data_IF_990899979425
#
_entry.id   IF_990899979425
#
_cell.length_a   1.000
_cell.length_b   1.000
_cell.length_c   1.000
_cell.angle_alpha   90.00
_cell.angle_beta   90.00
_cell.angle_gamma   90.00
#
_symmetry.space_group_name_H-M   'P 1'
#
loop_
_entity.id
_entity.type
_entity.pdbx_description
1 polymer ?
#
# COMPACT_ATOMS: atom_id res chain seq x y z
N UNK A 1 -10.90 0.16 -7.49
CA UNK A 1 -11.36 -0.73 -6.67
C UNK A 1 -11.63 -0.18 -5.30
N UNK A 2 -12.75 -0.75 -4.49
CA UNK A 2 -12.43 0.17 -3.14
C UNK A 2 -11.24 -1.62 -1.82
N UNK A 3 -10.64 -0.88 -1.26
CA UNK A 3 -9.92 -1.25 -0.79
C UNK A 3 -10.58 -1.47 0.84
N UNK A 4 -11.13 -0.67 1.45
CA UNK A 4 -11.42 -0.47 2.78
C UNK A 4 -12.62 0.25 2.94
N UNK A 5 -13.62 0.22 3.83
CA UNK A 5 -14.70 1.43 4.03
C UNK A 5 -14.91 1.35 5.75
N UNK A 6 -15.18 2.54 6.11
CA UNK A 6 -15.15 2.69 7.81
C UNK A 6 -16.34 3.91 7.67
N UNK A 7 -17.07 3.43 8.83
CA UNK A 7 -18.48 4.84 9.15
C UNK A 7 -18.20 5.61 10.67
N UNK A 8 -18.13 6.83 10.48
CA UNK A 8 -17.84 7.80 11.20
C UNK A 8 -18.74 7.08 12.84
N UNK A 9 -18.90 7.52 13.95
CA UNK A 9 -19.13 6.74 15.34
C UNK A 9 -21.06 7.70 15.59
N UNK A 10 -20.97 8.58 14.73
CA UNK A 10 -21.89 9.54 14.52
C UNK A 10 -23.16 9.38 13.50
N UNK A 11 -22.35 7.79 12.48
CA UNK A 11 -23.34 7.53 11.06
C UNK A 11 -23.67 8.30 10.49
N UNK A 12 -22.93 10.02 10.50
CA UNK A 12 -22.78 10.55 9.64
C UNK A 12 -22.01 10.45 8.13
N UNK A 13 -21.23 9.59 8.33
CA UNK A 13 -20.15 9.90 7.14
C UNK A 13 -20.12 8.34 6.83
N UNK A 14 -19.77 8.17 5.45
CA UNK A 14 -18.62 6.92 4.87
C UNK A 14 -17.48 7.24 4.75
N UNK A 15 -16.67 6.39 4.70
CA UNK A 15 -15.51 7.00 5.03
C UNK A 15 -14.51 5.66 3.39
N UNK A 16 -14.15 5.61 2.23
CA UNK A 16 -13.60 4.66 1.55
C UNK A 16 -12.75 5.07 1.09
N UNK A 17 -11.38 4.15 1.26
CA UNK A 17 -10.36 3.59 0.85
C UNK A 17 -9.98 3.19 -0.33
N UNK A 18 -9.18 3.26 -1.44
CA UNK A 18 -9.26 2.98 -2.74
C UNK A 18 -7.46 2.58 -3.67
N UNK A 19 -7.93 1.84 -4.66
CA UNK A 19 -6.63 1.52 -5.29
C UNK A 19 -5.58 2.40 -5.39
N UNK A 20 -6.05 3.60 -5.59
CA UNK A 20 -5.98 5.21 -7.21
C UNK A 20 -5.50 6.16 -5.84
N UNK A 21 -4.79 6.12 -4.41
CA UNK A 21 -4.61 6.68 -3.62
C UNK A 21 -5.52 7.39 -2.43
N UNK A 22 -6.67 6.97 -2.59
CA UNK A 22 -7.98 8.36 -2.10
C UNK A 22 -8.28 7.66 -1.39
N UNK A 23 -8.89 8.80 -0.30
CA UNK A 23 -9.55 8.57 0.67
C UNK A 23 -10.54 9.20 0.47
N UNK A 24 -11.93 8.91 0.10
CA UNK A 24 -12.70 9.45 0.18
C UNK A 24 -13.92 9.72 1.29
N UNK A 25 -14.43 11.24 1.57
CA UNK A 25 -15.32 11.10 3.10
C UNK A 25 -16.84 11.71 2.48
N UNK A 26 -17.87 10.97 2.67
CA UNK A 26 -18.97 11.01 2.09
C UNK A 26 -20.43 10.89 2.84
N UNK A 27 -21.21 12.07 3.13
CA UNK A 27 -22.71 11.43 3.59
C UNK A 27 -23.33 10.46 3.61
N UNK A 28 -23.40 9.86 4.70
CA UNK A 28 -24.30 8.57 5.07
C UNK A 28 -25.32 8.38 4.02
N UNK A 29 -26.11 9.63 4.27
CA UNK A 29 -27.78 9.21 3.77
C UNK A 29 -27.36 9.87 2.76
N UNK A 30 -26.65 10.53 1.90
CA UNK A 30 -26.42 10.84 0.40
C UNK A 30 -25.26 10.97 0.35
N UNK A 31 -24.84 8.84 -0.37
CA UNK A 31 -23.12 8.77 -0.21
C UNK A 31 -22.81 9.78 -1.60
N UNK A 32 -23.30 10.38 -2.84
CA UNK A 32 -23.32 11.26 -3.86
C UNK A 32 -22.83 12.52 -3.16
N UNK A 33 -22.50 13.12 -2.43
CA UNK A 33 -22.70 14.35 -1.83
C UNK A 33 -21.41 14.10 -0.60
N UNK A 34 -20.15 14.35 -1.53
CA UNK A 34 -18.56 13.99 -0.96
C UNK A 34 -18.68 15.39 0.04
N UNK A 35 -18.19 15.05 1.45
CA UNK A 35 -17.86 15.67 2.13
C UNK A 35 -16.14 16.78 2.08
N UNK A 36 -15.19 15.59 1.51
CA UNK A 36 -13.84 15.96 1.71
C UNK A 36 -13.35 15.15 0.79
N UNK A 37 -11.84 15.28 0.92
CA UNK A 37 -10.93 14.07 0.53
C UNK A 37 -9.33 14.35 1.22
N UNK A 38 -9.06 12.98 1.74
CA UNK A 38 -7.77 13.21 2.39
C UNK A 38 -7.10 12.70 1.16
N UNK A 39 -6.15 13.54 1.17
CA UNK A 39 -4.75 13.62 -0.24
C UNK A 39 -3.53 13.46 0.04
N UNK A 40 -2.80 12.13 -0.38
CA UNK A 40 -1.54 12.37 0.12
C UNK A 40 -0.76 10.98 -0.06
N UNK A 41 -1.21 10.15 0.61
CA UNK A 41 -0.96 8.65 -0.50
C UNK A 41 -0.11 8.49 -1.34
N UNK A 42 0.63 7.81 -1.72
CA UNK A 42 1.39 7.93 -3.01
C UNK A 42 1.22 6.26 -3.69
N UNK A 43 0.54 5.38 -2.71
CA UNK A 43 0.49 4.26 -3.67
C UNK A 43 -1.21 3.65 -2.91
N UNK A 44 -2.06 3.01 -3.44
CA UNK A 44 -2.99 2.37 -2.87
C UNK A 44 -3.48 2.78 -1.49
N UNK A 45 -4.26 3.04 -0.71
CA UNK A 45 -4.57 2.65 0.65
C UNK A 45 -5.02 1.56 1.00
N UNK A 46 -4.54 0.37 2.07
CA UNK A 46 -4.57 -0.58 2.38
C UNK A 46 -5.94 -0.76 3.05
N UNK A 47 -5.67 0.33 4.30
CA UNK A 47 -6.60 0.42 5.30
C UNK A 47 -6.99 1.60 5.53
N UNK A 48 -8.26 1.62 6.59
CA UNK A 48 -8.62 2.75 6.89
C UNK A 48 -9.25 2.36 8.77
N UNK A 49 -8.91 3.64 9.73
CA UNK A 49 -9.68 3.56 11.10
C UNK A 49 -10.19 5.26 12.11
N UNK A 50 -11.62 4.69 11.72
CA UNK A 50 -12.01 6.08 12.24
C UNK A 50 -11.60 5.59 14.17
N UNK A 51 -10.48 6.58 14.62
CA UNK A 51 -10.34 6.59 15.99
C UNK A 51 -11.49 6.74 17.04
N UNK A 52 -11.44 5.62 17.61
CA UNK A 52 -13.35 5.34 18.47
C UNK A 52 -13.54 6.76 19.46
N UNK A 53 -12.13 7.29 19.92
CA UNK A 53 -12.43 7.93 21.50
C UNK A 53 -11.77 9.31 20.69
N UNK A 54 -11.51 9.52 19.38
CA UNK A 54 -11.02 10.68 18.83
C UNK A 54 -12.06 10.69 17.49
N UNK A 55 -13.14 11.15 17.71
CA UNK A 55 -14.14 11.25 16.19
C UNK A 55 -13.88 12.05 15.38
N UNK A 56 -13.05 12.78 15.02
CA UNK A 56 -12.54 13.93 14.42
C UNK A 56 -10.93 13.16 13.44
N UNK A 57 -10.75 12.05 14.16
CA UNK A 57 -9.65 11.11 13.60
C UNK A 57 -9.29 10.55 12.57
N UNK A 58 -8.46 10.08 12.02
CA UNK A 58 -8.88 9.02 10.64
C UNK A 58 -7.16 8.71 10.73
N UNK A 59 -6.73 7.17 11.05
CA UNK A 59 -5.71 6.34 10.91
C UNK A 59 -5.77 6.31 9.33
N UNK A 60 -4.72 5.55 8.47
CA UNK A 60 -4.50 4.95 7.44
C UNK A 60 -3.39 4.76 7.11
N UNK A 61 -3.36 3.24 6.78
CA UNK A 61 -1.83 2.91 6.33
C UNK A 61 -1.90 2.33 4.20
N UNK A 62 -0.79 2.57 4.15
CA UNK A 62 -0.64 2.53 2.46
C UNK A 62 0.55 1.46 2.04
N UNK A 63 0.64 1.10 0.32
CA UNK A 63 1.62 0.44 0.30
C UNK A 63 2.84 0.93 -0.23
N UNK A 64 2.65 2.56 0.07
CA UNK A 64 3.80 4.08 0.02
C UNK A 64 4.66 3.76 1.52
N UNK A 65 4.46 2.68 2.13
CA UNK A 65 5.28 2.96 3.39
C UNK A 65 4.28 3.58 4.61
N UNK A 66 3.70 4.48 4.57
CA UNK A 66 3.30 5.32 5.45
C UNK A 66 2.20 4.84 6.25
N UNK A 67 2.61 5.48 7.31
CA UNK A 67 0.82 5.51 8.15
C UNK A 67 0.52 6.55 8.70
N UNK A 68 -0.48 7.33 8.30
CA UNK A 68 -1.07 8.65 8.14
C UNK A 68 -2.15 9.35 9.30
N UNK A 69 -2.11 10.33 9.80
CA UNK A 69 -3.35 10.77 10.73
C UNK A 69 -4.17 12.19 10.15
N UNK A 70 -5.08 12.14 10.26
CA UNK A 70 -6.34 12.86 9.13
C UNK A 70 -7.41 13.92 10.33
N UNK A 71 -7.94 14.98 10.17
CA UNK A 71 -8.70 15.42 10.31
C UNK A 71 -9.77 14.88 8.87
N UNK A 72 -10.54 14.12 9.43
CA UNK A 72 -11.45 13.55 7.90
C UNK A 72 -12.01 14.76 7.11
N UNK A 73 -13.01 14.78 8.45
CA UNK A 73 -14.13 16.05 8.10
C UNK A 73 -13.41 17.24 6.75
N UNK A 74 -12.49 17.59 7.08
CA UNK A 74 -11.77 18.72 6.40
C UNK A 74 -10.87 17.95 5.13
N UNK A 75 -10.27 16.85 5.42
CA UNK A 75 -9.06 16.62 4.58
C UNK A 75 -8.21 16.67 4.87
N UNK A 76 -7.84 17.14 6.08
CA UNK A 76 -6.70 17.84 6.29
C UNK A 76 -5.21 16.61 7.20
N UNK A 77 -4.34 16.39 6.21
CA UNK A 77 -3.35 15.37 7.13
C UNK A 77 -2.45 16.54 8.05
N UNK A 78 -2.61 15.27 8.95
CA UNK A 78 -2.08 15.82 10.68
C UNK A 78 -0.48 15.41 10.82
N UNK A 79 -0.72 13.72 10.75
CA UNK A 79 1.04 13.66 10.62
C UNK A 79 1.28 12.12 9.59
N UNK A 80 2.66 12.42 9.38
CA UNK A 80 2.62 11.29 8.34
C UNK A 80 4.17 10.61 8.63
N UNK A 81 3.98 9.31 9.29
CA UNK A 81 5.01 8.69 9.33
C UNK A 81 5.78 7.67 8.51
N UNK A 82 6.48 7.60 8.26
CA UNK A 82 7.45 7.12 7.17
C UNK A 82 7.68 5.75 7.79
N UNK A 83 7.44 4.45 7.17
CA UNK A 83 8.23 3.18 7.97
C UNK A 83 9.52 2.94 7.54
N UNK A 84 9.67 3.58 6.20
CA UNK A 84 11.17 3.36 5.63
C UNK A 84 12.31 3.70 6.83
N UNK A 85 12.10 5.09 7.32
CA UNK A 85 12.95 5.80 8.05
C UNK A 85 13.17 4.96 9.60
N UNK A 86 12.25 4.14 10.02
CA UNK A 86 12.34 3.72 11.17
C UNK A 86 13.02 1.86 11.05
N UNK A 87 12.98 1.97 9.87
CA UNK A 87 13.75 0.43 9.79
C UNK A 87 15.39 0.44 10.22
N UNK A 88 15.43 -0.43 10.54
CA UNK A 88 17.03 -0.76 10.74
C UNK A 88 17.77 -0.89 9.57
N UNK A 89 19.06 -0.75 9.39
CA UNK A 89 19.88 -1.25 7.99
C UNK A 89 20.18 -2.71 7.97
N UNK A 90 20.28 -3.62 9.12
CA UNK A 90 20.86 -5.04 9.01
C UNK A 90 19.62 -5.89 8.72
N UNK A 91 18.05 -5.44 8.27
CA UNK A 91 17.17 -6.84 8.41
C UNK A 91 17.56 -7.60 7.16
N UNK A 92 17.06 -8.81 7.19
CA UNK A 92 17.77 -9.63 5.99
C UNK A 92 16.62 -9.67 5.34
N UNK A 93 15.37 -8.72 4.93
CA UNK A 93 14.39 -8.90 4.40
C UNK A 93 14.46 -8.24 2.59
N UNK A 94 15.57 -7.30 2.92
CA UNK A 94 15.86 -6.86 1.49
C UNK A 94 15.21 -5.37 1.15
N UNK A 95 15.44 -4.74 0.09
CA UNK A 95 14.96 -3.72 -0.95
C UNK A 95 13.06 -4.20 -1.33
N UNK A 96 12.78 -5.25 -0.93
CA UNK A 96 11.33 -5.96 -0.57
C UNK A 96 10.13 -4.75 -0.29
N UNK A 97 9.79 -4.43 -1.63
CA UNK A 97 8.29 -3.39 -0.86
C UNK A 97 7.70 -4.31 -0.79
N UNK A 98 7.14 -3.39 0.66
CA UNK A 98 6.47 -3.86 1.81
C UNK A 98 5.44 -3.20 1.70
N UNK A 99 3.67 -3.07 2.07
CA UNK A 99 3.13 -2.29 2.10
C UNK A 99 2.37 -2.36 3.91
N UNK A 100 1.99 -1.34 4.28
CA UNK A 100 1.49 -1.47 5.52
C UNK A 100 -0.15 -1.96 5.52
N UNK A 101 -0.38 -2.89 6.09
CA UNK A 101 -1.20 -4.05 5.74
C UNK A 101 -2.59 -3.91 6.86
N UNK A 102 -2.25 -3.32 7.90
CA UNK A 102 -3.37 -3.98 9.03
C UNK A 102 -2.71 -3.03 10.24
N UNK A 103 -4.19 -1.67 10.46
CA UNK A 103 -4.28 -1.27 11.91
C UNK A 103 -4.68 -1.84 12.66
N UNK A 104 -4.47 -1.62 13.83
CA UNK A 104 -5.27 -2.33 14.96
C UNK A 104 -5.08 -1.19 16.01
N UNK A 105 -6.22 -0.64 16.96
CA UNK A 105 -5.54 0.38 17.73
C UNK A 105 -6.90 -0.28 19.17
N UNK A 106 -6.34 0.41 20.45
CA UNK A 106 -6.14 -0.13 21.94
C UNK A 106 -6.75 1.88 22.46
N UNK A 107 -8.01 1.86 22.78
CA UNK A 107 -8.27 2.77 23.29
C UNK A 107 -7.68 3.48 24.46
N UNK A 108 -7.38 2.70 25.21
CA UNK A 108 -7.25 3.22 26.88
C UNK A 108 -5.71 3.52 27.17
N UNK A 109 -4.93 3.13 26.04
CA UNK A 109 -3.85 3.55 26.01
C UNK A 109 -3.15 4.52 24.80
N UNK A 110 -4.18 5.15 23.90
CA UNK A 110 -4.53 5.42 22.81
C UNK A 110 -3.06 4.89 21.70
N UNK A 111 -3.26 3.27 21.60
CA UNK A 111 -2.15 2.94 20.98
C UNK A 111 -2.31 2.03 20.20
N UNK A 112 -1.47 2.42 18.91
CA UNK A 112 -1.85 1.62 17.30
C UNK A 112 -0.69 0.94 17.39
N UNK A 113 -1.19 -0.57 16.57
CA UNK A 113 -0.73 -1.74 16.31
C UNK A 113 -0.55 -1.34 14.57
N UNK A 114 0.69 -1.70 13.91
CA UNK A 114 0.99 -1.36 12.37
C UNK A 114 1.30 -2.46 12.02
N UNK A 115 0.83 -3.80 10.93
CA UNK A 115 1.48 -4.72 10.64
C UNK A 115 1.97 -4.52 9.43
N UNK A 116 3.31 -4.73 8.41
CA UNK A 116 3.28 -4.63 7.39
C UNK A 116 3.53 -5.92 6.86
N UNK A 117 2.72 -6.17 5.74
CA UNK A 117 2.86 -7.07 4.52
C UNK A 117 4.46 -7.47 4.16
N UNK A 118 4.65 -8.71 4.04
CA UNK A 118 6.09 -9.48 3.82
C UNK A 118 7.20 -9.61 4.63
N UNK A 119 7.03 -8.90 5.92
CA UNK A 119 7.88 -8.40 7.06
C UNK A 119 7.08 -8.79 8.21
N UNK A 120 7.85 -9.81 8.98
CA UNK A 120 7.48 -10.39 10.40
C UNK A 120 7.69 -9.25 11.61
N UNK A 121 7.05 -8.00 10.78
CA UNK A 121 7.22 -6.84 11.84
C UNK A 121 6.00 -5.99 12.24
N UNK A 122 5.62 -5.90 13.87
CA UNK A 122 4.59 -5.04 14.17
C UNK A 122 5.15 -4.01 14.68
N UNK A 123 4.82 -2.65 14.37
CA UNK A 123 5.45 -1.53 14.77
C UNK A 123 4.05 -0.81 15.67
N UNK A 124 4.83 -0.28 16.69
CA UNK A 124 3.25 -0.02 17.32
C UNK A 124 4.26 1.78 17.65
N UNK A 125 2.83 2.38 17.83
CA UNK A 125 2.81 3.62 17.82
C UNK A 125 1.92 4.46 19.16
N UNK A 126 2.05 5.26 19.78
CA UNK A 126 1.09 5.95 20.75
C UNK A 126 0.65 7.12 19.91
N UNK A 127 -0.83 7.61 19.99
CA UNK A 127 -1.35 8.36 19.63
C UNK A 127 -1.55 9.52 20.60
N UNK A 128 -1.24 10.86 19.85
CA UNK A 128 -0.99 11.81 21.02
C UNK A 128 -2.00 12.97 20.48
N UNK A 129 -3.67 12.45 20.44
CA UNK A 129 -5.02 13.19 20.16
C UNK A 129 -4.50 15.44 20.06
N UNK A 130 -3.77 15.51 21.19
CA UNK A 130 -3.98 16.55 21.92
C UNK A 130 -2.76 17.49 20.73
N UNK A 131 -1.88 16.69 20.52
CA UNK A 131 -0.54 17.14 19.27
C UNK A 131 -1.12 16.95 18.54
N UNK A 132 -2.00 16.25 17.88
CA UNK A 132 -2.46 15.60 16.59
C UNK A 132 -1.19 14.91 15.91
N UNK A 133 -1.07 14.06 16.69
CA UNK A 133 0.89 12.67 16.06
C UNK A 133 0.47 11.90 16.51
N UNK A 134 1.45 11.64 15.61
CA UNK A 134 1.82 9.74 16.29
C UNK A 134 3.10 9.44 16.91
N UNK A 135 3.46 8.98 17.85
CA UNK A 135 4.57 8.98 18.29
C UNK A 135 4.99 7.30 18.20
N UNK A 136 6.27 6.90 17.19
CA UNK A 136 6.74 5.75 17.52
C UNK A 136 7.26 5.45 19.11
N UNK A 137 6.86 4.20 19.11
CA UNK A 137 7.33 3.46 20.26
C UNK A 137 8.12 2.22 20.46
N UNK A 138 7.94 1.18 19.55
CA UNK A 138 8.71 0.04 19.48
C UNK A 138 8.17 -0.49 18.59
N UNK A 139 8.99 -1.27 17.73
CA UNK A 139 9.33 -2.50 16.64
C UNK A 139 9.03 -3.97 17.34
N UNK A 140 8.14 -4.60 17.22
CA UNK A 140 8.04 -6.08 17.50
C UNK A 140 8.35 -6.94 16.52
N UNK A 141 9.37 -7.67 16.39
CA UNK A 141 10.07 -8.62 15.29
C UNK A 141 9.72 -10.28 15.95
N UNK A 142 9.47 -10.53 15.06
CA UNK A 142 8.47 -12.34 14.79
C UNK A 142 9.58 -13.37 14.17
N UNK A 143 9.76 -14.19 14.78
CA UNK A 143 10.41 -15.33 13.89
C UNK A 143 9.51 -15.80 12.50
N UNK A 144 8.48 -16.02 12.96
CA UNK A 144 7.31 -15.91 11.43
C UNK A 144 6.79 -15.47 10.82
N UNK A 145 6.15 -15.33 9.62
CA UNK A 145 5.07 -14.11 8.84
C UNK A 145 3.90 -14.17 9.91
N UNK A 146 3.63 -12.98 10.53
CA UNK A 146 2.58 -12.16 10.82
C UNK A 146 1.58 -11.95 9.80
N UNK A 147 0.02 -13.25 9.86
CA UNK A 147 -0.65 -13.15 9.32
C UNK A 147 -2.08 -11.53 9.89
N UNK A 148 -2.29 -11.66 10.86
CA UNK A 148 -3.06 -10.69 11.63
C UNK A 148 -2.62 -10.19 12.81
N UNK A 149 -3.58 -8.83 13.04
CA UNK A 149 -2.83 -8.19 14.59
C UNK A 149 -4.63 -8.08 15.53
N UNK A 150 -4.86 -8.05 16.44
CA UNK A 150 -6.00 -7.92 17.32
C UNK A 150 -6.04 -6.95 18.57
N UNK A 151 -6.25 -5.84 18.81
CA UNK A 151 -6.04 -5.70 20.21
C UNK A 151 -7.56 -6.57 20.89
N UNK A 152 -7.45 -6.95 22.45
CA UNK A 152 -8.28 -7.33 22.95
C UNK A 152 -8.07 -6.60 24.43
N UNK A 153 -9.37 -6.10 24.93
CA UNK A 153 -9.47 -4.99 25.48
C UNK A 153 -8.64 -5.81 27.39
N UNK A 154 -8.15 -5.36 28.07
CA UNK A 154 -7.52 -5.79 29.12
C UNK A 154 -6.38 -6.67 29.00
N UNK A 155 -6.36 -7.41 27.89
CA UNK A 155 -5.29 -8.80 27.38
C UNK A 155 -4.11 -8.33 26.67
N UNK A 156 -4.38 -7.24 25.80
CA UNK A 156 -3.09 -6.54 24.44
C UNK A 156 -3.32 -6.85 23.81
N UNK A 157 -2.37 -7.31 23.01
CA UNK A 157 -2.20 -7.40 21.52
C UNK A 157 -2.36 -9.06 21.17
N UNK A 158 -2.82 -9.01 20.40
CA UNK A 158 -2.95 -10.61 19.59
C UNK A 158 -2.15 -10.53 18.15
N UNK A 159 -1.21 -11.69 18.04
CA UNK A 159 -0.43 -11.63 16.98
C UNK A 159 -0.77 -13.06 16.49
N UNK A 160 -1.14 -13.16 15.41
CA UNK A 160 -1.81 -14.58 14.46
C UNK A 160 -0.37 -14.70 13.65
N UNK A 161 0.47 -16.21 13.52
CA UNK A 161 1.68 -16.22 13.34
C UNK A 161 1.08 -16.87 12.35
N UNK A 162 2.21 -17.44 11.16
CA UNK A 162 2.71 -18.64 9.69
C UNK A 162 3.23 -19.67 10.25
N UNK A 163 2.92 -20.21 11.55
CA UNK A 163 3.35 -21.34 12.76
C UNK A 163 2.26 -22.09 12.97
N UNK A 164 2.20 -23.73 12.84
CA UNK A 164 1.32 -24.41 13.50
C UNK A 164 1.35 -24.88 14.93
N UNK A 165 3.08 -24.73 15.24
CA UNK A 165 3.24 -25.35 16.48
C UNK A 165 2.88 -24.21 17.73
N UNK A 166 3.32 -22.56 17.06
CA UNK A 166 2.57 -21.44 17.74
C UNK A 166 1.81 -20.49 16.77
N UNK A 167 1.03 -20.69 16.90
CA UNK A 167 0.23 -19.71 15.83
C UNK A 167 -0.80 -18.17 16.64
N UNK A 168 -0.40 -18.18 17.49
CA UNK A 168 -0.62 -17.48 18.49
C UNK A 168 0.43 -16.61 19.69
N UNK A 169 0.63 -15.44 19.07
CA UNK A 169 1.46 -14.86 20.52
C UNK A 169 0.79 -13.55 21.02
N UNK A 170 0.73 -13.35 22.39
CA UNK A 170 0.23 -12.56 22.93
C UNK A 170 0.92 -11.45 23.62
N UNK A 171 1.14 -10.05 23.34
CA UNK A 171 2.27 -8.89 23.96
C UNK A 171 1.43 -7.96 24.56
N UNK A 172 1.75 -7.65 25.75
CA UNK A 172 1.31 -6.58 26.30
C UNK A 172 2.87 -5.36 27.15
N UNK A 173 2.26 -4.42 27.04
CA UNK A 173 3.34 -3.37 27.97
C UNK A 173 3.68 -3.76 29.51
N UNK A 174 5.10 -3.82 29.62
CA UNK A 174 5.34 -4.02 30.88
C UNK A 174 6.56 -2.78 31.17
N UNK A 175 6.43 -2.44 32.11
CA UNK A 175 6.89 -0.94 32.56
C UNK A 175 7.57 -0.07 31.17
N UNK A 176 5.90 0.10 30.30
CA UNK A 176 6.37 0.92 29.19
C UNK A 176 7.25 0.32 27.83
N UNK A 177 7.87 -1.38 28.18
CA UNK A 177 7.66 -1.78 26.82
C UNK A 177 6.84 -2.94 26.58
N UNK A 178 6.86 -3.20 25.35
CA UNK A 178 6.01 -3.99 24.50
C UNK A 178 6.39 -5.71 24.49
N UNK A 179 5.98 -6.66 25.23
CA UNK A 179 6.73 -7.68 25.25
C UNK A 179 5.98 -9.09 24.71
N UNK A 180 6.31 -10.14 24.86
CA UNK A 180 5.40 -11.26 24.55
C UNK A 180 5.21 -12.18 25.57
N UNK A 181 3.81 -12.60 26.25
CA UNK A 181 3.48 -12.88 27.17
C UNK A 181 3.95 -14.19 27.34
N UNK A 182 4.35 -15.01 28.14
CA UNK A 182 4.91 -16.40 27.78
C UNK A 182 3.96 -17.37 28.54
N UNK A 183 3.14 -17.06 29.57
CA UNK A 183 2.09 -18.18 30.01
C UNK A 183 0.84 -17.12 30.03
N UNK A 184 -0.46 -17.67 29.78
CA UNK A 184 -1.56 -17.45 29.11
C UNK A 184 -2.76 -17.93 29.04
N UNK A 185 -4.13 -18.52 30.18
CA UNK A 185 -4.81 -19.98 30.07
C UNK A 185 -5.72 -19.72 28.71
N UNK A 186 -6.01 -18.38 28.09
CA UNK A 186 -6.68 -17.64 27.28
C UNK A 186 -5.77 -18.32 25.78
N UNK A 187 -4.97 -17.51 25.73
CA UNK A 187 -3.61 -18.07 24.77
C UNK A 187 -3.58 -19.49 24.51
N UNK A 188 -3.45 -20.69 25.29
CA UNK A 188 -3.16 -21.82 25.77
C UNK A 188 -3.99 -22.44 25.05
N UNK A 189 -5.60 -22.06 25.15
CA UNK A 189 -6.92 -22.56 25.06
C UNK A 189 -7.06 -22.24 23.27
N UNK A 190 -7.05 -21.21 22.72
CA UNK A 190 -7.13 -20.59 21.64
C UNK A 190 -5.94 -21.29 20.29
N UNK A 191 -4.76 -21.07 20.79
CA UNK A 191 -3.90 -22.12 20.00
C UNK A 191 -3.86 -23.23 19.96
N UNK A 192 -4.47 -24.15 20.69
CA UNK A 192 -4.80 -25.75 20.59
C UNK A 192 -6.30 -25.71 19.74
N UNK A 193 -6.73 -24.83 19.82
CA UNK A 193 -8.05 -24.97 18.63
C UNK A 193 -7.39 -24.95 17.49
N UNK A 194 -6.32 -23.95 17.13
CA UNK A 194 -6.66 -23.32 15.99
C UNK A 194 -4.99 -24.49 15.25
N UNK A 195 -4.78 -25.35 16.45
CA UNK A 195 -3.08 -26.21 15.91
C UNK A 195 -4.49 -27.45 15.56
N UNK A 196 -5.63 -28.12 15.91
CA UNK A 196 -6.48 -28.85 15.68
C UNK A 196 -7.13 -28.68 14.00
N UNK A 197 -7.62 -27.48 13.81
CA UNK A 197 -8.01 -26.96 12.62
C UNK A 197 -6.82 -26.28 11.10
N UNK A 198 -5.91 -26.49 11.47
CA UNK A 198 -4.59 -25.85 10.60
C UNK A 198 -5.40 -25.83 9.24
N UNK A 199 -5.54 -26.87 8.60
CA UNK A 199 -5.89 -26.81 7.25
C UNK A 199 -6.70 -25.97 6.97
N UNK A 200 -7.50 -24.99 7.53
CA UNK A 200 -8.14 -24.14 6.99
C UNK A 200 -7.61 -23.17 6.75
N UNK A 201 -6.12 -22.80 7.26
CA UNK A 201 -5.38 -21.36 7.68
C UNK A 201 -3.95 -21.65 6.83
N UNK A 202 -4.23 -23.03 5.93
CA UNK A 202 -3.05 -22.94 4.98
C UNK A 202 -3.21 -22.34 3.55
N UNK A 203 -4.44 -22.26 3.06
CA UNK A 203 -5.08 -21.48 1.78
C UNK A 203 -4.39 -20.09 2.18
N UNK A 204 -3.85 -19.56 3.28
CA UNK A 204 -3.39 -18.51 3.05
C UNK A 204 -1.80 -17.92 3.06
N UNK A 205 -1.09 -19.50 3.31
CA UNK A 205 0.79 -19.10 3.16
C UNK A 205 1.25 -19.36 1.80
N UNK A 206 0.07 -19.60 0.91
CA UNK A 206 0.87 -19.99 -0.58
C UNK A 206 1.21 -18.38 -1.66
N UNK A 207 0.14 -17.43 -1.11
CA UNK A 207 0.01 -16.04 -1.67
C UNK A 207 0.87 -15.09 -1.60
N UNK A 208 1.95 -14.96 -2.68
CA UNK A 208 2.75 -13.92 -3.35
C UNK A 208 2.16 -12.59 -2.57
N UNK A 209 3.08 -12.02 -1.79
CA UNK A 209 3.26 -10.70 -0.88
C UNK A 209 1.12 -10.01 -1.69
N UNK A 210 0.12 -10.25 -0.33
CA UNK A 210 -0.92 -10.06 -0.90
C UNK A 210 -1.41 -8.96 -1.29
N UNK A 211 -0.12 -7.87 -1.42
CA UNK A 211 -0.61 -6.49 -2.12
C UNK A 211 0.70 -6.26 -3.46
N UNK A 212 1.31 -6.96 -3.90
CA UNK A 212 1.56 -7.41 -5.01
C UNK A 212 1.12 -7.39 -6.31
N UNK A 213 -0.32 -7.05 -6.82
CA UNK A 213 -0.66 -7.33 -7.58
C UNK A 213 -1.73 -5.42 -7.44
N UNK A 214 -1.66 -5.08 -6.83
CA UNK A 214 -2.38 -3.55 -5.98
C UNK A 214 -1.33 -2.72 -6.25
N UNK A 215 0.14 -2.48 -6.52
CA UNK A 215 0.92 -1.98 -7.25
C UNK A 215 0.87 -1.34 -8.63
N UNK A 216 0.73 -0.12 -9.17
CA UNK A 216 0.83 0.45 -10.20
C UNK A 216 1.80 -0.01 -11.32
N UNK A 217 1.51 -0.71 -12.74
CA UNK A 217 2.65 -1.52 -13.15
C UNK A 217 3.20 -0.40 -13.89
N UNK A 218 4.23 0.21 -13.89
CA UNK A 218 5.11 1.19 -14.70
C UNK A 218 5.94 0.47 -15.65
N UNK A 219 4.84 0.81 -16.81
CA UNK A 219 4.80 0.38 -18.49
C UNK A 219 5.92 1.58 -18.82
N UNK A 220 7.87 1.06 -18.73
CA UNK A 220 8.53 1.83 -19.61
C UNK A 220 7.91 1.98 -20.86
N UNK A 221 6.81 2.73 -21.46
CA UNK A 221 6.18 3.23 -22.92
C UNK A 221 7.65 4.06 -23.80
N UNK A 222 8.30 4.60 -23.59
CA UNK A 222 9.62 5.15 -23.74
C UNK A 222 10.82 4.28 -24.26
N UNK A 223 11.14 3.26 -23.04
CA UNK A 223 12.19 2.01 -23.54
C UNK A 223 11.63 1.27 -24.32
N UNK A 224 10.33 1.16 -24.22
CA UNK A 224 9.57 0.02 -25.17
C UNK A 224 9.47 0.67 -26.32
N UNK A 225 9.18 1.43 -26.45
CA UNK A 225 9.24 2.72 -27.97
C UNK A 225 10.27 2.88 -28.83
N UNK A 226 11.58 3.34 -27.71
CA UNK A 226 12.84 3.30 -28.15
C UNK A 226 13.35 1.79 -29.19
N UNK A 227 12.89 0.83 -28.34
CA UNK A 227 13.84 -0.64 -28.43
C UNK A 227 12.59 -0.69 -30.00
N UNK A 228 11.05 -0.70 -29.68
CA UNK A 228 10.79 -0.72 -31.22
C UNK A 228 10.85 0.17 -32.26
N UNK A 229 11.89 0.81 -32.39
CA UNK A 229 12.03 2.27 -33.36
C UNK A 229 13.19 1.28 -33.51
N UNK A 230 14.25 1.11 -33.44
CA UNK A 230 15.57 0.41 -33.03
C UNK A 230 15.64 -0.80 -33.87
N UNK A 231 14.66 -1.80 -34.01
CA UNK A 231 13.94 -2.71 -34.58
C UNK A 231 13.64 -2.06 -36.15
N UNK A 232 13.06 -1.43 -35.93
CA UNK A 232 12.09 -0.71 -37.38
C UNK A 232 13.87 -0.90 -38.43
N UNK A 233 14.67 0.25 -37.60
CA UNK A 233 15.76 0.80 -38.26
C UNK A 233 16.78 -0.58 -38.68
N UNK A 234 16.65 -1.59 -37.89
CA UNK A 234 17.57 -2.76 -37.88
C UNK A 234 16.98 -3.97 -39.29
N UNK A 235 15.31 -3.65 -39.44
CA UNK A 235 14.56 -4.71 -40.38
C UNK A 235 15.09 -3.73 -42.15
N UNK A 236 14.72 -2.51 -41.98
CA UNK A 236 15.53 -1.27 -42.70
C UNK A 236 16.79 -1.63 -43.42
N UNK A 237 17.48 -2.22 -42.24
CA UNK A 237 18.91 -1.86 -42.53
C UNK A 237 19.69 -3.40 -43.23
N UNK A 238 18.15 -4.16 -42.85
CA UNK A 238 18.80 -5.51 -43.59
C UNK A 238 18.06 -6.16 -45.06
N UNK A 239 16.59 -5.32 -44.77
CA UNK A 239 16.17 -5.34 -46.46
C UNK A 239 16.14 -3.58 -46.65
N UNK A 240 17.05 -3.33 -47.41
CA UNK A 240 17.06 -1.71 -48.02
C UNK A 240 15.88 -1.69 -49.12
N UNK A 241 14.96 -0.80 -49.15
CA UNK A 241 14.06 -0.80 -49.99
C UNK A 241 14.41 -0.82 -51.69
N UNK A 242 14.33 -1.11 -52.59
CA UNK A 242 14.86 -1.50 -54.16
C UNK A 242 15.35 -0.32 -54.50
N UNK A 243 16.39 0.19 -54.94
CA UNK A 243 16.83 2.31 -54.96
C UNK A 243 16.14 2.03 -56.25
N UNK A 244 16.71 3.45 -56.68
CA UNK A 244 15.15 4.10 -57.74
C UNK A 244 16.71 3.69 -59.38
N UNK A 245 15.44 2.80 -59.82
CA UNK A 245 15.49 2.45 -61.27
C UNK A 245 16.21 3.80 -62.28
N UNK A 246 17.28 3.80 -62.43
CA UNK A 246 17.89 4.60 -63.14
C UNK A 246 17.27 4.53 -64.92
N UNK A 247 16.03 5.07 -65.51
CA UNK A 247 15.29 5.47 -66.54
C UNK A 247 16.80 6.62 -67.19
N UNK A 248 17.49 6.26 -67.38
CA UNK A 248 18.28 7.08 -68.57
C UNK A 248 17.14 7.70 -69.83
N UNK A 249 16.92 9.03 -69.85
CA UNK A 249 15.93 9.95 -71.14
C UNK A 249 16.79 9.92 -71.73
N UNK A 250 17.14 9.69 -72.82
CA UNK A 250 17.95 10.47 -74.31
C UNK A 250 17.77 11.58 -74.63
N UNK A 251 18.39 12.40 -74.46
CA UNK A 251 18.28 13.90 -75.48
C UNK A 251 18.11 13.39 -76.59
N UNK A 252 17.20 15.18 -77.33
CA UNK A 252 17.40 15.22 -78.72
C UNK A 252 16.90 16.71 -79.34
N UNK A 253 17.05 17.41 -80.00
CA UNK A 253 17.53 18.85 -79.58
C UNK A 253 16.73 19.83 -80.72
N UNK A 254 16.50 21.12 -80.09
CA UNK A 254 16.23 22.12 -81.07
C UNK A 254 15.31 22.05 -82.48
N UNK A 255 14.21 22.85 -82.41
CA UNK A 255 14.42 24.36 -83.47
C UNK A 255 13.61 25.04 -82.51
N UNK A 256 14.06 26.39 -83.29
CA UNK A 256 13.56 27.58 -82.61
C UNK A 256 12.58 27.82 -83.66
N UNK A 257 11.66 28.83 -83.63
CA UNK A 257 11.67 30.20 -82.95
C UNK A 257 10.04 31.25 -82.85
N UNK A 258 9.40 31.74 -82.33
CA UNK A 258 8.95 33.49 -82.89
C UNK A 258 8.88 34.55 -81.77
N UNK A 259 9.11 35.47 -81.53
CA UNK A 259 8.94 36.42 -80.79
C UNK A 259 7.37 37.33 -81.18
N UNK A 260 6.28 37.67 -80.15
CA UNK A 260 6.25 38.85 -80.41
C UNK A 260 5.08 39.71 -79.32
N UNK A 261 5.59 40.61 -78.89
CA UNK A 261 5.05 42.01 -77.52
C UNK A 261 3.94 42.31 -77.65
N UNK A 262 3.52 42.53 -76.28
CA UNK A 262 2.87 43.72 -76.27
C UNK A 262 3.66 44.66 -74.66
#
# INVERSE_FOLDING_TARGET
MLLDVAVSPDDRYVLTADRDEKIRVSWAAAPHSIESFCLGHAEFVSRILVVPDHPELLLSSSGDCTLRLWEYQSGRELHCCHLTSLREPAEPWGDKRSAASRIAYWGQESCVALLCDCIPVVYIFQLDARRQQLAYRQQLAFQHRVWDVAFEEGQGLWVLQDCREAPLVLCRPVDGQWQAVPENTALKKVSAHLQGNWAMLEGVSGMDAGFSGLYKATFDNVTAYLRKKEERLQKRRQNPPPGPNGQAKKMKPEEASLRCSS
#
